data_IF_400560072764
#
_entry.id   IF_400560072764
#
_cell.length_a   1.000
_cell.length_b   1.000
_cell.length_c   1.000
_cell.angle_alpha   90.00
_cell.angle_beta   90.00
_cell.angle_gamma   90.00
#
_symmetry.space_group_name_H-M   'P 1'
#
loop_
_entity.id
_entity.type
_entity.pdbx_description
1 polymer ?
#
# COMPACT_ATOMS: atom_id res chain seq x y z
N UNK A 1 -0.33 -31.00 37.23
CA UNK A 1 -0.25 -31.28 35.70
C UNK A 1 -0.07 -29.14 36.19
N UNK A 2 1.14 -28.56 36.26
CA UNK A 2 1.07 -27.26 36.19
C UNK A 2 0.87 -26.93 34.78
N UNK A 3 0.02 -25.89 33.76
CA UNK A 3 0.38 -25.65 32.65
C UNK A 3 1.63 -24.70 32.45
N UNK A 4 2.13 -24.73 31.37
CA UNK A 4 3.93 -24.02 31.30
C UNK A 4 3.42 -22.10 31.00
N UNK A 5 4.09 -21.71 31.94
CA UNK A 5 3.26 -20.17 32.00
C UNK A 5 3.87 -19.48 30.77
N UNK A 6 2.68 -18.71 29.49
CA UNK A 6 3.08 -17.93 28.66
C UNK A 6 4.62 -17.51 28.46
N UNK A 7 5.43 -17.58 27.73
CA UNK A 7 6.56 -16.90 27.58
C UNK A 7 6.40 -15.22 27.56
N UNK A 8 6.75 -14.80 28.19
CA UNK A 8 7.16 -13.14 28.38
C UNK A 8 7.75 -12.31 27.25
N UNK A 9 7.03 -11.68 26.60
CA UNK A 9 7.48 -10.87 25.56
C UNK A 9 8.76 -10.46 25.94
N UNK A 10 9.54 -10.53 25.13
CA UNK A 10 11.12 -9.21 25.10
C UNK A 10 10.57 -8.20 25.68
N UNK A 11 10.70 -7.81 26.83
CA UNK A 11 11.16 -6.75 27.03
C UNK A 11 11.23 -5.56 26.02
N UNK A 12 10.75 -5.23 24.88
CA UNK A 12 11.09 -3.96 24.03
C UNK A 12 10.80 -2.49 25.10
N UNK A 13 12.40 -2.22 24.78
CA UNK A 13 12.76 -1.05 25.05
C UNK A 13 13.00 -0.05 24.03
N UNK A 14 11.64 0.25 23.12
CA UNK A 14 11.35 1.08 22.44
C UNK A 14 12.11 2.42 22.03
N UNK A 15 11.97 2.68 23.43
CA UNK A 15 12.66 4.29 23.99
C UNK A 15 14.47 4.39 23.56
N UNK A 16 14.36 3.20 24.14
CA UNK A 16 16.31 3.24 24.13
C UNK A 16 17.08 3.08 22.84
N UNK A 17 16.39 2.17 21.91
CA UNK A 17 16.66 1.85 20.72
C UNK A 17 16.15 2.96 19.56
N UNK A 18 15.36 3.90 19.79
CA UNK A 18 14.85 4.94 18.76
C UNK A 18 15.69 5.53 17.40
N UNK A 19 17.42 5.96 19.05
CA UNK A 19 18.41 6.48 18.52
C UNK A 19 19.31 5.68 17.59
N UNK A 20 19.21 4.72 17.68
CA UNK A 20 20.22 3.81 17.07
C UNK A 20 19.64 3.15 15.70
N UNK A 21 18.00 2.96 15.68
CA UNK A 21 17.11 2.98 14.32
C UNK A 21 17.28 3.94 13.18
N UNK A 22 17.65 5.34 14.39
CA UNK A 22 17.07 6.74 13.56
C UNK A 22 18.71 6.76 12.55
N UNK A 23 19.89 6.33 13.26
CA UNK A 23 20.95 6.00 12.65
C UNK A 23 21.53 5.43 11.66
N UNK A 24 21.05 4.02 11.95
CA UNK A 24 21.11 3.38 10.85
C UNK A 24 20.15 3.63 9.69
N UNK A 25 19.10 3.63 9.83
CA UNK A 25 18.24 4.57 8.45
C UNK A 25 19.22 5.72 7.91
N UNK A 26 20.00 6.37 8.60
CA UNK A 26 20.25 7.84 8.33
C UNK A 26 21.27 7.50 7.42
N UNK A 27 22.18 6.69 7.72
CA UNK A 27 23.56 5.87 7.26
C UNK A 27 23.19 4.73 6.19
N UNK A 28 22.03 4.17 6.34
CA UNK A 28 21.70 3.43 4.70
C UNK A 28 21.18 4.19 3.57
N UNK A 29 22.06 3.09 2.61
CA UNK A 29 21.61 4.00 1.04
C UNK A 29 19.93 3.10 0.91
N UNK A 30 19.19 4.56 0.22
CA UNK A 30 17.67 4.16 0.56
C UNK A 30 17.85 3.90 -0.95
N UNK A 31 16.70 2.74 -1.47
CA UNK A 31 16.87 2.06 -2.77
C UNK A 31 16.48 2.86 -3.87
N UNK A 32 15.48 4.18 -4.05
CA UNK A 32 14.81 4.94 -4.48
C UNK A 32 15.89 6.11 -4.98
N UNK A 33 16.87 6.50 -4.38
CA UNK A 33 17.58 7.48 -4.34
C UNK A 33 18.49 7.00 -4.28
N UNK A 34 19.37 6.10 -4.00
CA UNK A 34 20.96 5.38 -4.26
C UNK A 34 21.50 6.02 -3.24
N UNK A 35 21.44 7.31 -2.64
CA UNK A 35 22.30 7.93 -1.61
C UNK A 35 21.43 7.79 -0.23
N UNK A 36 22.44 7.81 0.71
CA UNK A 36 22.10 7.56 2.13
C UNK A 36 21.43 9.03 2.40
N UNK A 37 20.20 9.16 3.50
CA UNK A 37 19.81 10.54 4.28
C UNK A 37 21.02 11.83 4.61
N UNK A 38 21.48 11.16 5.33
CA UNK A 38 23.00 12.08 5.74
C UNK A 38 23.94 12.51 4.56
N UNK A 39 24.09 11.83 3.74
CA UNK A 39 25.31 12.37 2.39
C UNK A 39 24.14 13.46 1.50
N UNK A 40 22.68 13.33 1.82
CA UNK A 40 21.93 14.27 0.72
C UNK A 40 21.84 15.40 1.67
N UNK A 41 21.76 15.67 2.63
CA UNK A 41 21.93 16.82 4.05
C UNK A 41 23.35 17.33 4.23
N UNK A 42 24.41 16.83 4.03
CA UNK A 42 25.87 16.99 4.97
C UNK A 42 27.05 16.47 3.59
N UNK A 43 26.74 15.78 2.90
CA UNK A 43 27.27 15.95 1.26
C UNK A 43 28.51 14.93 1.68
N UNK A 44 28.63 14.35 3.19
CA UNK A 44 29.37 12.79 3.33
C UNK A 44 28.90 11.77 3.80
N UNK A 45 29.56 11.04 4.38
CA UNK A 45 28.86 9.53 4.35
C UNK A 45 28.73 9.73 6.22
N UNK A 46 27.83 9.28 6.90
CA UNK A 46 27.97 9.30 8.20
C UNK A 46 29.37 8.59 8.79
N UNK A 47 29.82 8.80 10.07
CA UNK A 47 30.75 8.45 11.02
C UNK A 47 30.24 6.76 12.14
N UNK A 48 30.52 5.94 11.06
CA UNK A 48 30.00 4.51 11.79
C UNK A 48 31.14 4.50 13.11
N UNK A 49 30.95 3.73 14.30
CA UNK A 49 31.43 3.27 15.27
C UNK A 49 32.82 2.54 14.26
N UNK A 50 32.96 1.43 13.43
CA UNK A 50 34.09 0.91 12.53
C UNK A 50 34.64 1.79 11.84
N UNK A 51 34.12 2.67 11.78
CA UNK A 51 35.03 3.94 10.59
C UNK A 51 36.61 4.53 11.58
N UNK A 52 35.85 4.68 13.08
CA UNK A 52 36.88 4.96 13.90
C UNK A 52 37.53 4.23 14.17
N UNK A 53 37.40 3.25 14.60
CA UNK A 53 38.29 1.77 14.89
C UNK A 53 39.84 1.45 13.78
N UNK A 54 39.12 1.33 12.42
CA UNK A 54 40.16 1.47 12.10
C UNK A 54 40.76 2.83 10.78
N UNK A 55 40.03 3.90 11.47
CA UNK A 55 40.50 5.22 10.90
C UNK A 55 40.49 5.12 9.62
N UNK A 56 39.70 4.82 9.19
CA UNK A 56 39.61 4.90 7.90
C UNK A 56 39.07 6.25 6.90
N UNK A 57 39.18 7.31 7.39
CA UNK A 57 39.28 8.67 6.94
C UNK A 57 40.18 9.07 6.90
N UNK A 58 40.86 9.56 5.62
CA UNK A 58 42.39 10.28 5.85
C UNK A 58 41.65 12.11 5.69
N UNK A 59 42.80 12.92 6.28
CA UNK A 59 42.24 14.16 6.49
C UNK A 59 42.17 14.62 4.62
N UNK A 60 41.22 15.57 5.08
CA UNK A 60 41.22 16.05 3.08
C UNK A 60 42.07 17.35 2.83
N UNK A 61 43.07 17.35 2.31
CA UNK A 61 44.47 18.31 2.18
C UNK A 61 43.70 19.44 1.79
N UNK A 62 42.61 19.65 1.28
CA UNK A 62 41.89 20.93 0.99
C UNK A 62 42.04 21.55 1.80
N UNK A 63 42.21 23.66 1.45
CA UNK A 63 41.87 24.76 1.89
C UNK A 63 40.26 24.40 2.23
N UNK A 64 39.93 25.18 3.30
CA UNK A 64 38.37 25.83 3.43
C UNK A 64 37.57 25.82 2.76
N UNK A 65 38.54 27.22 1.74
CA UNK A 65 36.93 27.40 0.17
C UNK A 65 37.30 26.35 -0.65
N UNK A 66 37.97 25.68 -0.74
CA UNK A 66 37.93 24.74 -1.98
C UNK A 66 37.03 23.46 -1.39
N UNK A 67 37.79 22.99 -0.12
CA UNK A 67 36.33 21.93 0.44
C UNK A 67 35.39 22.48 0.23
N UNK A 68 34.80 23.67 0.46
CA UNK A 68 33.30 24.49 0.35
C UNK A 68 32.74 24.48 -0.88
N UNK A 69 33.40 24.72 -1.93
CA UNK A 69 33.36 24.47 -3.22
C UNK A 69 33.09 22.90 -3.62
N UNK A 70 34.09 22.30 -3.49
CA UNK A 70 33.70 21.07 -3.54
C UNK A 70 32.74 20.13 -3.21
N UNK A 71 32.41 20.64 -1.86
CA UNK A 71 31.34 20.14 -1.52
C UNK A 71 30.01 20.26 -2.20
N UNK A 72 29.67 21.64 -2.08
CA UNK A 72 28.66 22.20 -2.67
C UNK A 72 28.42 21.95 -4.34
N UNK A 73 28.97 21.26 -5.05
CA UNK A 73 29.39 20.67 -5.72
C UNK A 73 28.85 19.28 -6.25
N UNK A 74 29.28 18.45 -5.27
CA UNK A 74 29.09 17.16 -4.79
C UNK A 74 27.36 16.95 -4.71
N UNK A 75 27.12 17.86 -3.56
CA UNK A 75 25.57 17.77 -3.20
C UNK A 75 25.18 18.18 -4.26
N UNK A 76 25.00 19.48 -5.47
CA UNK A 76 24.49 19.91 -6.50
C UNK A 76 24.01 18.39 -7.44
N UNK A 77 25.38 18.17 -8.12
CA UNK A 77 25.61 16.95 -8.79
C UNK A 77 24.29 15.46 -8.33
N UNK A 78 24.53 15.12 -7.14
CA UNK A 78 23.63 14.36 -6.26
C UNK A 78 22.19 14.41 -6.29
N UNK A 79 21.95 15.87 -5.74
CA UNK A 79 20.49 16.08 -5.80
C UNK A 79 19.50 16.06 -7.20
N UNK A 80 20.63 16.34 -8.27
CA UNK A 80 20.17 16.11 -9.38
C UNK A 80 20.04 14.85 -10.17
N UNK A 81 20.97 13.56 -9.68
CA UNK A 81 20.41 12.38 -10.01
C UNK A 81 19.74 11.93 -8.79
N UNK A 82 19.29 12.51 -7.36
CA UNK A 82 18.28 12.30 -6.96
C UNK A 82 16.76 12.40 -7.48
N UNK A 83 16.71 13.71 -8.08
CA UNK A 83 15.10 14.44 -9.06
C UNK A 83 15.18 13.70 -9.72
N UNK A 84 16.29 13.22 -10.87
CA UNK A 84 15.99 12.22 -11.84
C UNK A 84 15.91 10.60 -11.61
N UNK A 85 16.31 10.23 -10.49
CA UNK A 85 16.14 8.77 -10.28
C UNK A 85 14.28 8.33 -9.35
N UNK A 86 14.50 9.89 -8.56
CA UNK A 86 12.84 10.09 -7.83
C UNK A 86 11.42 9.95 -8.89
N UNK A 87 11.97 10.70 -9.74
CA UNK A 87 10.93 10.67 -11.16
C UNK A 87 10.96 10.05 -11.75
N UNK A 88 11.79 9.31 -12.30
CA UNK A 88 11.84 7.53 -13.02
C UNK A 88 10.86 6.61 -12.47
N UNK A 89 11.37 6.72 -10.60
CA UNK A 89 10.33 6.02 -10.20
C UNK A 89 9.12 6.00 -9.70
N UNK A 90 8.44 7.41 -9.98
CA UNK A 90 7.27 8.44 -9.48
C UNK A 90 6.63 7.49 -10.91
N UNK A 91 7.21 7.63 -12.05
CA UNK A 91 6.34 7.24 -13.23
C UNK A 91 6.31 5.89 -13.45
N UNK A 92 7.31 5.37 -13.20
CA UNK A 92 6.97 3.51 -13.32
C UNK A 92 6.14 3.01 -12.02
N UNK A 93 5.96 3.54 -10.92
CA UNK A 93 4.33 3.17 -10.08
C UNK A 93 3.62 3.78 -10.48
N UNK A 94 3.17 5.11 -10.74
CA UNK A 94 2.24 5.57 -11.68
C UNK A 94 1.57 4.68 -12.68
N UNK A 95 2.48 4.03 -13.70
CA UNK A 95 2.30 3.37 -14.74
C UNK A 95 1.61 1.92 -14.50
N UNK A 96 2.33 1.77 -13.58
CA UNK A 96 2.16 0.06 -12.31
C UNK A 96 0.98 0.37 -12.05
N UNK A 97 0.25 1.08 -11.20
CA UNK A 97 -1.11 1.70 -10.64
C UNK A 97 -2.10 1.48 -11.70
N UNK A 98 -1.86 2.54 -12.68
CA UNK A 98 -2.88 2.65 -13.65
C UNK A 98 -3.08 1.16 -14.23
N UNK A 99 -2.18 0.73 -14.53
CA UNK A 99 -2.55 -0.63 -15.31
C UNK A 99 -2.72 -1.55 -14.65
N UNK A 100 -3.01 -1.72 -13.45
CA UNK A 100 -3.69 -2.34 -11.89
C UNK A 100 -5.22 -2.12 -11.88
N UNK A 101 -5.12 -0.98 -12.19
CA UNK A 101 -6.71 -0.20 -12.04
C UNK A 101 -7.54 -0.58 -13.89
N UNK A 102 -6.53 -0.31 -14.98
CA UNK A 102 -7.10 -0.65 -15.52
C UNK A 102 -7.77 -2.10 -16.21
N UNK A 103 -7.06 -3.15 -15.36
CA UNK A 103 -7.23 -4.21 -15.16
C UNK A 103 -8.72 -4.66 -14.35
N UNK A 104 -8.69 -3.89 -13.64
CA UNK A 104 -10.50 -3.90 -13.05
C UNK A 104 -11.26 -3.96 -13.66
N UNK A 105 -12.23 -4.53 -13.39
CA UNK A 105 -13.39 -4.64 -13.78
C UNK A 105 -14.36 -3.34 -14.11
N UNK A 106 -15.24 -2.92 -14.93
CA UNK A 106 -16.04 -2.16 -15.37
C UNK A 106 -16.66 -0.66 -14.16
N UNK A 107 -15.77 0.36 -14.86
CA UNK A 107 -16.02 1.28 -13.67
C UNK A 107 -16.92 1.59 -12.88
N UNK A 108 -16.82 1.85 -11.53
CA UNK A 108 -18.02 1.85 -10.75
C UNK A 108 -18.88 3.71 -11.51
N UNK A 109 -20.21 3.29 -11.77
CA UNK A 109 -21.11 4.59 -12.49
C UNK A 109 -21.64 5.07 -11.67
N UNK A 110 -22.76 5.97 -11.79
CA UNK A 110 -23.94 6.54 -10.88
C UNK A 110 -24.75 5.64 -11.66
N UNK A 111 -25.00 5.52 -10.21
CA UNK A 111 -26.65 4.43 -9.87
C UNK A 111 -26.24 3.01 -9.46
N UNK A 112 -25.12 2.40 -9.72
CA UNK A 112 -24.53 1.19 -9.55
C UNK A 112 -24.30 1.33 -8.00
N UNK A 113 -24.73 -0.05 -7.69
CA UNK A 113 -24.82 -0.75 -6.24
C UNK A 113 -23.56 -0.97 -5.95
N UNK A 114 -23.28 -0.09 -4.49
CA UNK A 114 -21.61 -0.84 -3.53
C UNK A 114 -21.75 -1.10 -2.61
N UNK A 115 -21.19 -1.98 -2.16
CA UNK A 115 -20.57 -2.24 -0.55
C UNK A 115 -19.29 -1.46 -0.34
N UNK A 116 -19.58 -0.89 1.12
CA UNK A 116 -18.43 0.59 1.70
C UNK A 116 -18.00 -0.66 2.87
N UNK A 117 -16.74 -0.77 2.78
CA UNK A 117 -15.53 -1.13 3.84
C UNK A 117 -15.23 -0.63 5.02
N UNK A 118 -15.66 -1.60 5.80
CA UNK A 118 -15.89 -1.58 7.66
C UNK A 118 -14.36 -0.89 8.00
N UNK A 119 -13.74 -0.03 8.65
CA UNK A 119 -12.90 0.45 8.66
C UNK A 119 -11.95 -0.53 10.04
N UNK A 120 -13.09 -1.21 11.03
CA UNK A 120 -12.42 -1.67 12.14
C UNK A 120 -13.28 -2.68 12.24
N UNK A 121 -12.91 -4.20 12.14
CA UNK A 121 -14.08 -5.31 12.02
C UNK A 121 -13.94 -5.29 13.62
N UNK A 122 -15.46 -5.84 13.87
CA UNK A 122 -15.33 -5.88 15.97
C UNK A 122 -15.18 -7.75 16.30
N UNK A 123 -14.89 -8.53 14.83
CA UNK A 123 -14.57 -9.95 15.11
C UNK A 123 -13.93 -10.50 14.30
N UNK A 124 -12.98 -11.43 14.35
CA UNK A 124 -12.29 -12.38 13.20
C UNK A 124 -13.19 -12.54 11.80
N UNK A 125 -14.58 -12.75 12.36
CA UNK A 125 -15.42 -13.65 11.25
C UNK A 125 -16.32 -12.75 11.24
N UNK A 126 -16.23 -10.73 11.35
CA UNK A 126 -17.38 -10.02 10.98
C UNK A 126 -17.19 -9.90 9.65
N UNK A 127 -18.62 -9.26 8.98
CA UNK A 127 -18.57 -8.63 7.80
C UNK A 127 -17.12 -7.89 7.15
N UNK A 128 -17.02 -7.37 6.21
CA UNK A 128 -15.75 -6.70 5.58
C UNK A 128 -16.42 -5.81 5.11
N UNK A 129 -17.73 -6.15 4.18
CA UNK A 129 -18.26 -4.80 3.76
C UNK A 129 -19.50 -4.55 4.04
N UNK A 130 -19.79 -3.57 4.08
CA UNK A 130 -21.58 -3.30 4.46
C UNK A 130 -22.51 -2.61 3.84
N UNK A 131 -23.50 -3.09 3.58
CA UNK A 131 -24.75 -2.22 2.30
C UNK A 131 -25.50 -3.44 1.52
N UNK A 132 -25.89 -3.26 0.95
CA UNK A 132 -25.96 -2.20 -0.44
C UNK A 132 -26.01 -0.43 -0.12
N UNK A 133 -25.18 0.23 -1.01
CA UNK A 133 -25.17 1.36 -1.12
C UNK A 133 -25.88 1.64 -2.25
N UNK A 134 -26.34 3.10 -2.66
CA UNK A 134 -25.96 3.24 -4.20
C UNK A 134 -25.77 4.55 -4.59
N UNK A 135 -24.88 4.57 -5.34
CA UNK A 135 -23.80 5.72 -6.10
C UNK A 135 -24.51 7.11 -6.46
N UNK A 136 -24.73 7.54 -6.02
CA UNK A 136 -25.09 9.16 -6.64
C UNK A 136 -24.06 9.81 -7.48
N UNK A 137 -22.86 9.99 -6.78
CA UNK A 137 -22.01 10.69 -7.80
C UNK A 137 -20.37 10.09 -7.69
N UNK A 138 -19.95 10.31 -8.96
CA UNK A 138 -18.30 9.73 -8.89
C UNK A 138 -17.38 11.13 -8.83
N UNK A 139 -16.55 11.43 -7.81
CA UNK A 139 -15.42 12.56 -8.29
C UNK A 139 -14.55 12.27 -7.40
N UNK A 140 -13.60 11.45 -9.26
CA UNK A 140 -12.20 10.52 -8.88
C UNK A 140 -11.13 11.39 -7.75
N UNK A 141 -10.72 10.90 -6.97
CA UNK A 141 -10.58 9.34 -6.14
C UNK A 141 -11.50 8.97 -5.42
N UNK A 142 -12.74 9.70 -4.94
CA UNK A 142 -13.66 9.67 -3.67
C UNK A 142 -15.43 9.35 -4.99
N UNK A 143 -16.57 9.14 -4.06
CA UNK A 143 -17.87 8.45 -4.78
C UNK A 143 -18.45 9.08 -3.51
N UNK A 144 -19.63 9.36 -4.19
CA UNK A 144 -20.40 9.70 -2.89
C UNK A 144 -21.44 8.62 -3.18
N UNK A 145 -21.74 8.06 -1.78
CA UNK A 145 -23.51 7.01 -1.83
C UNK A 145 -24.13 7.28 -0.76
N UNK A 146 -25.16 7.08 -0.92
CA UNK A 146 -26.63 6.60 -0.25
C UNK A 146 -26.84 5.54 0.40
N UNK A 147 -26.79 5.50 1.49
CA UNK A 147 -28.34 4.41 2.33
C UNK A 147 -29.68 4.51 1.67
N UNK A 148 -29.82 3.65 0.85
CA UNK A 148 -31.44 3.42 0.29
C UNK A 148 -32.41 3.57 1.73
N UNK A 149 -31.71 2.87 2.71
CA UNK A 149 -32.83 2.65 3.49
C UNK A 149 -32.85 4.18 5.19
N UNK A 150 -31.84 4.47 5.36
CA UNK A 150 -31.85 5.74 6.04
C UNK A 150 -31.81 7.05 5.26
N UNK A 151 -31.33 6.99 4.10
CA UNK A 151 -31.08 8.33 3.07
C UNK A 151 -30.00 8.89 3.64
N UNK A 152 -29.04 8.69 4.24
CA UNK A 152 -27.66 8.54 4.66
C UNK A 152 -26.56 8.95 3.48
N UNK A 153 -26.64 10.11 3.06
CA UNK A 153 -24.90 10.14 1.99
C UNK A 153 -23.77 10.07 2.87
N UNK A 154 -22.73 9.53 2.14
CA UNK A 154 -21.38 9.72 2.57
C UNK A 154 -20.23 9.80 1.39
N UNK A 155 -19.37 10.37 1.39
CA UNK A 155 -18.33 10.79 0.62
C UNK A 155 -16.87 10.23 0.97
N UNK A 156 -16.61 8.70 -0.17
CA UNK A 156 -16.00 8.07 0.32
C UNK A 156 -14.84 7.41 -0.67
N UNK A 157 -13.76 6.92 -0.60
CA UNK A 157 -12.49 6.89 -1.70
C UNK A 157 -12.77 5.34 -2.32
N UNK A 158 -12.47 5.90 -3.71
CA UNK A 158 -13.05 4.24 -4.50
C UNK A 158 -12.79 2.87 -4.06
N UNK A 159 -11.50 2.95 -3.64
CA UNK A 159 -10.66 1.93 -2.89
C UNK A 159 -11.41 0.80 -1.41
N UNK A 160 -12.37 1.60 -0.61
CA UNK A 160 -13.29 1.41 0.03
C UNK A 160 -14.43 1.11 -0.51
N UNK A 161 -14.81 0.83 -1.95
CA UNK A 161 -16.22 0.60 -2.55
C UNK A 161 -16.07 -0.66 -3.05
N UNK A 162 -17.01 -1.19 -2.87
CA UNK A 162 -17.15 -2.59 -3.98
C UNK A 162 -18.34 -2.36 -4.84
N UNK A 163 -18.38 -2.45 -5.91
CA UNK A 163 -19.39 -3.11 -6.63
C UNK A 163 -20.43 -4.67 -6.07
N UNK A 164 -21.71 -4.19 -5.69
CA UNK A 164 -22.42 -4.87 -5.41
C UNK A 164 -23.39 -5.71 -6.46
N UNK A 165 -23.23 -6.79 -7.07
CA UNK A 165 -23.50 -7.66 -8.26
C UNK A 165 -24.89 -8.21 -7.47
N UNK A 166 -26.37 -8.08 -7.67
CA UNK A 166 -27.26 -8.65 -7.65
C UNK A 166 -27.59 -9.93 -8.30
N UNK A 167 -26.56 -11.17 -7.89
CA UNK A 167 -26.60 -12.05 -8.38
C UNK A 167 -28.28 -12.52 -8.52
N UNK A 168 -28.56 -12.47 -9.74
CA UNK A 168 -29.88 -13.17 -10.23
C UNK A 168 -29.99 -14.71 -10.29
N UNK A 169 -30.41 -15.09 -8.97
CA UNK A 169 -30.79 -16.55 -9.11
C UNK A 169 -31.46 -16.71 -9.96
N UNK A 170 -31.38 -16.75 -11.15
CA UNK A 170 -31.74 -18.10 -12.38
C UNK A 170 -31.96 -19.48 -11.56
N UNK A 171 -32.45 -19.48 -11.23
CA UNK A 171 -33.40 -21.01 -10.75
C UNK A 171 -33.69 -21.48 -12.60
N UNK A 172 -32.42 -22.52 -12.39
CA UNK A 172 -32.72 -23.06 -13.94
C UNK A 172 -34.24 -23.79 -13.60
N UNK A 173 -35.23 -23.58 -14.97
CA UNK A 173 -36.62 -23.55 -15.12
C UNK A 173 -36.35 -25.31 -14.97
N UNK A 174 -37.25 -25.80 -14.48
CA UNK A 174 -37.57 -27.34 -13.91
C UNK A 174 -37.71 -27.78 -15.38
N UNK A 175 -36.83 -29.22 -15.14
CA UNK A 175 -36.71 -30.15 -16.33
C UNK A 175 -38.15 -30.53 -16.54
N UNK A 176 -38.56 -31.09 -17.85
CA UNK A 176 -39.89 -31.62 -17.61
C UNK A 176 -39.60 -33.10 -16.87
N UNK A 177 -40.53 -33.84 -16.41
CA UNK A 177 -40.46 -34.98 -16.37
C UNK A 177 -40.63 -35.88 -17.41
N UNK A 178 -39.33 -36.82 -17.46
CA UNK A 178 -39.17 -37.94 -18.19
C UNK A 178 -40.88 -38.67 -18.25
N UNK A 179 -41.33 -38.47 -19.68
CA UNK A 179 -42.21 -39.36 -19.97
C UNK A 179 -42.09 -40.80 -20.09
N UNK A 180 -42.20 -41.44 -19.29
CA UNK A 180 -42.56 -42.89 -19.25
C UNK A 180 -42.69 -43.62 -20.37
N UNK A 181 -41.96 -44.00 -21.40
CA UNK A 181 -42.56 -44.66 -22.61
C UNK A 181 -42.95 -46.40 -22.17
N UNK A 182 -43.93 -46.56 -22.65
CA UNK A 182 -44.76 -48.04 -22.52
C UNK A 182 -43.80 -49.02 -22.84
N UNK A 183 -44.20 -50.06 -21.58
CA UNK A 183 -43.36 -51.74 -21.98
C UNK A 183 -44.27 -51.97 -23.14
N UNK A 184 -43.37 -52.69 -24.17
CA UNK A 184 -43.64 -54.10 -24.75
C UNK A 184 -43.40 -54.02 -26.61
N UNK A 185 -42.24 -54.86 -26.54
CA UNK A 185 -42.43 -56.01 -27.75
C UNK A 185 -41.70 -57.37 -27.60
N UNK A 186 -42.80 -58.34 -28.00
CA UNK A 186 -42.35 -59.55 -27.71
C UNK A 186 -41.55 -60.02 -28.88
N UNK A 187 -40.96 -61.45 -28.39
CA UNK A 187 -40.46 -62.73 -29.42
C UNK A 187 -38.59 -62.37 -29.11
#
# INVERSE_FOLDING_TARGET
MQLPKPATRPNVHLHTDIPAVQFAYNSSIHAVTKFSPHFLTYGQRSRLPIDSEWKLRTENPLSYPEYAATLAQRLQTAWEAVRKLSRRRQKLNKDEHDRRRASEERPIAIGDLVLLEIPVRQNKMGDRWRGPWIVKMVRKPNVDIEDQASGRRTTVHLNRVKRFFLLHRSMPAERPLHASGPNDVPD
#
